data_IF_572010232022
#
_entry.id   IF_572010232022
#
_cell.length_a   1.000
_cell.length_b   1.000
_cell.length_c   1.000
_cell.angle_alpha   90.00
_cell.angle_beta   90.00
_cell.angle_gamma   90.00
#
_symmetry.space_group_name_H-M   'P 1'
#
loop_
_entity.id
_entity.type
_entity.pdbx_description
1 polymer ?
#
# COMPACT_ATOMS: atom_id res chain seq x y z
N UNK A 1 9.38 43.47 -27.62
CA UNK A 1 9.70 42.57 -26.49
C UNK A 1 10.50 41.37 -26.47
N UNK A 2 11.87 41.11 -26.16
CA UNK A 2 12.60 40.34 -25.99
C UNK A 2 12.26 39.13 -25.16
N UNK A 3 12.60 38.07 -26.48
CA UNK A 3 12.07 36.66 -26.22
C UNK A 3 12.74 36.31 -25.06
N UNK A 4 12.24 35.99 -23.61
CA UNK A 4 13.38 35.65 -22.49
C UNK A 4 12.45 34.00 -22.54
N UNK A 5 11.88 33.44 -23.39
CA UNK A 5 11.58 32.44 -23.59
C UNK A 5 12.32 31.20 -23.51
N UNK A 6 13.79 31.25 -24.20
CA UNK A 6 14.56 30.07 -24.00
C UNK A 6 15.31 29.59 -22.70
N UNK A 7 15.73 30.37 -22.14
CA UNK A 7 15.88 29.67 -20.50
C UNK A 7 14.87 29.10 -19.72
N UNK A 8 13.67 29.15 -19.90
CA UNK A 8 12.13 28.61 -18.89
C UNK A 8 12.31 27.22 -19.58
N UNK A 9 12.00 27.18 -20.90
CA UNK A 9 12.46 26.10 -21.95
C UNK A 9 13.57 25.37 -20.84
N UNK A 10 14.48 25.48 -21.31
CA UNK A 10 15.94 25.07 -20.60
C UNK A 10 15.30 24.31 -19.81
N UNK A 11 15.11 25.19 -18.73
CA UNK A 11 15.11 24.54 -17.38
C UNK A 11 14.01 23.75 -17.21
N UNK A 12 13.27 23.75 -17.61
CA UNK A 12 11.97 22.70 -17.80
C UNK A 12 12.41 21.28 -18.51
N UNK A 13 12.82 21.49 -19.10
CA UNK A 13 13.58 19.86 -19.84
C UNK A 13 14.77 19.39 -18.78
N UNK A 14 15.24 20.51 -18.52
CA UNK A 14 16.35 19.80 -17.06
C UNK A 14 15.84 19.65 -15.85
N UNK A 15 14.66 19.61 -15.60
CA UNK A 15 13.88 19.28 -14.28
C UNK A 15 12.95 18.05 -14.56
N UNK A 16 12.38 17.98 -16.19
CA UNK A 16 11.98 16.73 -16.52
C UNK A 16 12.45 15.70 -16.69
N UNK A 17 14.29 15.51 -17.13
CA UNK A 17 15.17 14.55 -17.37
C UNK A 17 15.28 14.39 -15.98
N UNK A 18 15.45 15.35 -14.96
CA UNK A 18 16.09 14.60 -13.28
C UNK A 18 14.66 14.16 -12.96
N UNK A 19 13.57 14.34 -12.82
CA UNK A 19 12.70 13.53 -12.91
C UNK A 19 12.53 12.02 -13.01
N UNK A 20 12.44 11.97 -14.39
CA UNK A 20 13.08 10.44 -15.15
C UNK A 20 13.89 9.63 -14.95
N UNK A 21 15.30 10.50 -14.09
CA UNK A 21 16.04 9.97 -13.91
C UNK A 21 16.24 9.24 -12.18
N UNK A 22 15.34 10.04 -11.64
CA UNK A 22 14.91 9.57 -9.80
C UNK A 22 13.86 8.44 -10.34
N UNK A 23 13.02 8.47 -10.95
CA UNK A 23 12.41 7.34 -11.33
C UNK A 23 12.97 6.09 -11.65
N UNK A 24 13.73 6.50 -12.52
CA UNK A 24 15.09 5.16 -12.97
C UNK A 24 16.01 4.70 -12.03
N UNK A 25 15.97 5.40 -11.30
CA UNK A 25 16.86 5.09 -9.96
C UNK A 25 16.47 4.17 -9.05
N UNK A 26 14.88 5.02 -8.75
CA UNK A 26 13.95 4.20 -8.03
C UNK A 26 13.76 3.30 -8.21
N UNK A 27 13.25 2.61 -9.39
CA UNK A 27 13.25 1.50 -9.51
C UNK A 27 14.15 0.50 -9.86
N UNK A 28 15.33 0.98 -10.07
CA UNK A 28 16.75 -0.12 -9.88
C UNK A 28 16.79 0.04 -8.12
N UNK A 29 16.33 0.50 -7.30
CA UNK A 29 16.51 0.44 -6.15
C UNK A 29 15.03 -0.64 -5.35
N UNK A 30 14.12 -0.55 -5.88
CA UNK A 30 12.98 -1.09 -5.74
C UNK A 30 12.82 -2.31 -6.62
N UNK A 31 14.12 -2.92 -7.67
CA UNK A 31 14.19 -4.47 -7.98
C UNK A 31 15.18 -5.03 -7.12
N UNK A 32 16.03 -4.05 -6.06
CA UNK A 32 16.41 -4.94 -4.75
C UNK A 32 15.53 -5.20 -3.95
N UNK A 33 14.32 -5.08 -3.79
CA UNK A 33 13.34 -5.42 -3.08
C UNK A 33 12.50 -6.45 -3.12
N UNK A 34 12.50 -7.62 -2.59
CA UNK A 34 12.22 -8.72 -3.51
C UNK A 34 10.72 -9.19 -2.56
N UNK A 35 10.88 -8.71 -1.27
CA UNK A 35 9.83 -8.79 -0.24
C UNK A 35 9.21 -7.82 0.08
N UNK A 36 8.27 -7.13 -0.32
CA UNK A 36 7.36 -6.28 -0.23
C UNK A 36 6.84 -6.33 1.36
N UNK A 37 6.90 -4.57 1.56
CA UNK A 37 6.02 -4.17 3.04
C UNK A 37 4.50 -4.66 2.84
N UNK A 38 3.75 -4.80 3.66
CA UNK A 38 2.93 -5.06 4.17
C UNK A 38 1.34 -4.18 4.69
N UNK A 39 0.74 -4.38 4.54
CA UNK A 39 -0.37 -3.60 5.55
C UNK A 39 -0.26 -3.59 6.68
N UNK A 40 0.08 -2.97 8.15
CA UNK A 40 0.35 -3.41 9.32
C UNK A 40 -0.69 -4.50 9.97
N UNK A 41 -1.97 -4.79 9.57
CA UNK A 41 -3.03 -5.49 9.70
C UNK A 41 -3.01 -6.56 8.78
N UNK A 42 -1.78 -7.11 8.38
CA UNK A 42 -1.73 -8.40 7.59
C UNK A 42 -1.88 -9.62 8.28
N UNK A 43 -0.41 -9.39 9.34
CA UNK A 43 -0.26 -10.12 10.56
C UNK A 43 -1.35 -10.69 10.56
N UNK A 44 -2.30 -10.06 11.28
CA UNK A 44 -3.78 -10.51 12.35
C UNK A 44 -4.83 -10.83 11.26
N UNK A 45 -4.89 -10.14 9.74
CA UNK A 45 -5.55 -11.02 8.51
C UNK A 45 -4.99 -12.27 8.25
N UNK A 46 -3.87 -12.54 8.13
CA UNK A 46 -3.19 -13.99 8.37
C UNK A 46 -3.92 -14.54 9.70
N UNK A 47 -3.17 -14.63 11.05
CA UNK A 47 -3.48 -15.15 12.08
C UNK A 47 -5.34 -15.78 11.91
N UNK A 48 -6.19 -14.82 11.61
CA UNK A 48 -7.50 -14.76 11.61
C UNK A 48 -8.02 -16.05 10.53
N UNK A 49 -7.28 -15.61 9.39
CA UNK A 49 -7.49 -16.73 8.51
C UNK A 49 -7.13 -18.37 8.33
N UNK A 50 -5.84 -18.37 9.59
CA UNK A 50 -5.64 -19.97 9.87
C UNK A 50 -6.86 -20.88 10.02
N UNK A 51 -6.70 -21.63 9.58
CA UNK A 51 -7.55 -22.80 9.48
C UNK A 51 -7.37 -23.86 10.90
N UNK A 52 -8.72 -24.07 11.51
CA UNK A 52 -8.19 -25.48 12.41
C UNK A 52 -8.86 -26.54 11.98
N UNK A 53 -8.24 -27.59 11.96
CA UNK A 53 -8.67 -28.53 11.69
C UNK A 53 -9.99 -29.64 12.37
N UNK A 54 -9.90 -29.43 13.35
CA UNK A 54 -11.35 -29.56 14.52
C UNK A 54 -10.74 -29.25 15.82
N UNK A 55 -12.25 -28.77 16.10
CA UNK A 55 -11.93 -28.17 17.85
C UNK A 55 -13.73 -28.53 18.37
N UNK A 56 -13.41 -29.17 19.71
CA UNK A 56 -14.81 -29.43 20.45
C UNK A 56 -14.60 -28.64 21.65
N UNK A 57 -15.06 -27.65 22.04
CA UNK A 57 -14.62 -26.97 23.31
C UNK A 57 -16.21 -27.66 24.26
N UNK A 58 -16.01 -28.51 25.11
CA UNK A 58 -17.03 -29.40 25.94
C UNK A 58 -17.43 -28.03 27.36
N UNK A 59 -16.75 -28.22 27.94
CA UNK A 59 -16.77 -27.52 29.17
C UNK A 59 -15.51 -26.36 29.36
N UNK A 60 -15.05 -25.93 28.22
CA UNK A 60 -13.96 -24.78 28.40
C UNK A 60 -14.35 -23.34 28.94
N UNK A 61 -13.80 -22.38 29.48
CA UNK A 61 -14.22 -21.46 29.98
C UNK A 61 -13.84 -20.31 28.34
N UNK A 62 -14.83 -19.14 28.41
CA UNK A 62 -14.20 -18.30 27.29
C UNK A 62 -12.87 -17.86 27.24
N UNK A 63 -12.32 -17.46 28.11
CA UNK A 63 -10.84 -17.27 28.15
C UNK A 63 -9.68 -18.54 27.85
N UNK A 64 -10.21 -19.66 28.30
CA UNK A 64 -9.40 -20.66 27.85
C UNK A 64 -9.54 -21.33 26.52
N UNK A 65 -10.63 -20.95 25.71
CA UNK A 65 -10.95 -21.00 24.12
C UNK A 65 -10.12 -19.77 23.44
N UNK A 66 -9.91 -18.74 24.07
CA UNK A 66 -9.22 -17.73 23.54
C UNK A 66 -7.64 -17.72 23.31
N UNK A 67 -7.52 -18.24 24.62
CA UNK A 67 -5.65 -18.77 25.00
C UNK A 67 -5.22 -19.81 23.91
N UNK A 68 -6.43 -20.87 23.62
CA UNK A 68 -6.17 -21.92 22.72
C UNK A 68 -6.39 -21.35 20.96
N UNK A 69 -7.06 -20.48 20.98
CA UNK A 69 -6.81 -19.82 19.61
C UNK A 69 -5.79 -19.02 19.83
N UNK A 70 -5.22 -17.88 20.55
CA UNK A 70 -3.83 -17.36 20.39
C UNK A 70 -2.88 -18.09 20.59
N UNK A 71 -2.55 -19.28 21.16
CA UNK A 71 -1.72 -20.66 20.29
C UNK A 71 -1.63 -20.95 19.16
N UNK A 72 -3.29 -20.85 18.49
CA UNK A 72 -3.24 -21.84 17.15
C UNK A 72 -3.42 -20.25 16.27
N UNK A 73 -3.42 -19.36 16.37
CA UNK A 73 -3.09 -18.16 15.60
C UNK A 73 -2.03 -17.45 15.34
N UNK A 74 -1.03 -17.25 16.58
CA UNK A 74 0.10 -16.59 17.00
C UNK A 74 -0.09 -15.40 17.45
N UNK A 75 -0.96 -14.74 17.63
CA UNK A 75 -2.21 -13.45 17.78
C UNK A 75 -2.50 -13.37 19.59
N UNK A 76 -2.23 -12.53 20.51
CA UNK A 76 -2.70 -12.54 21.77
C UNK A 76 -4.32 -11.85 21.41
N UNK A 77 -5.11 -12.50 22.63
CA UNK A 77 -6.65 -11.89 23.10
C UNK A 77 -6.45 -11.07 24.13
N UNK A 78 -7.04 -9.66 24.02
CA UNK A 78 -6.96 -9.11 24.78
C UNK A 78 -8.65 -8.76 25.10
N UNK A 79 -9.08 -9.10 26.83
CA UNK A 79 -10.46 -8.61 27.27
C UNK A 79 -10.63 -7.85 28.40
N UNK A 80 -11.59 -7.44 27.60
CA UNK A 80 -11.85 -6.12 28.55
C UNK A 80 -12.70 -6.71 30.03
N UNK A 81 -12.61 -7.23 30.71
CA UNK A 81 -13.05 -8.15 31.71
C UNK A 81 -13.96 -7.05 32.94
N UNK A 82 -13.75 -5.64 32.88
CA UNK A 82 -14.68 -4.62 33.17
C UNK A 82 -15.66 -4.69 32.85
N UNK A 83 -15.78 -4.43 31.51
CA UNK A 83 -17.01 -4.50 30.38
C UNK A 83 -18.26 -5.57 30.67
N UNK A 84 -17.34 -6.79 30.93
CA UNK A 84 -18.07 -8.22 30.93
C UNK A 84 -19.12 -8.13 32.87
N UNK A 85 -20.16 -8.59 32.64
CA UNK A 85 -20.95 -8.86 33.63
C UNK A 85 -19.63 -10.02 35.09
N UNK A 86 -19.90 -9.44 36.31
CA UNK A 86 -18.57 -10.49 36.50
C UNK A 86 -18.85 -11.95 37.06
N UNK A 87 -20.83 -12.29 36.76
CA UNK A 87 -21.25 -13.44 36.62
C UNK A 87 -21.41 -14.13 35.44
N UNK A 88 -20.77 -13.65 34.42
CA UNK A 88 -20.52 -13.88 33.06
C UNK A 88 -19.55 -14.40 32.68
N UNK A 89 -17.84 -13.27 33.32
CA UNK A 89 -17.04 -13.96 33.13
C UNK A 89 -16.25 -14.93 33.70
N UNK A 90 -16.80 -15.26 34.75
CA UNK A 90 -16.58 -16.29 35.97
C UNK A 90 -17.53 -17.31 35.84
N UNK A 91 -18.67 -17.26 35.64
CA UNK A 91 -19.90 -17.90 36.71
C UNK A 91 -20.92 -18.52 35.39
N UNK A 92 -21.31 -18.53 34.54
CA UNK A 92 -22.66 -18.84 34.12
C UNK A 92 -23.00 -19.28 32.66
N UNK A 93 -22.02 -18.58 31.54
CA UNK A 93 -21.74 -19.85 30.32
C UNK A 93 -21.10 -20.38 30.10
N UNK A 94 -20.44 -21.01 31.03
CA UNK A 94 -19.61 -21.79 31.02
C UNK A 94 -20.53 -23.85 30.36
N UNK A 95 -19.68 -24.04 29.86
CA UNK A 95 -20.24 -25.28 28.81
C UNK A 95 -21.46 -25.04 28.02
N UNK A 96 -21.38 -24.15 27.36
CA UNK A 96 -21.83 -24.21 26.13
C UNK A 96 -21.11 -24.78 25.00
N UNK A 97 -21.53 -26.13 24.54
CA UNK A 97 -20.25 -26.85 23.55
C UNK A 97 -20.10 -26.40 22.23
N UNK A 98 -19.14 -25.93 22.12
CA UNK A 98 -18.67 -25.82 20.91
C UNK A 98 -18.08 -27.01 20.09
N UNK A 99 -18.49 -26.92 18.73
CA UNK A 99 -17.58 -27.58 17.81
C UNK A 99 -17.35 -26.82 16.29
N UNK A 100 -16.59 -26.89 16.00
CA UNK A 100 -15.93 -26.46 14.32
C UNK A 100 -15.30 -27.66 13.99
N UNK A 101 -15.44 -27.95 12.41
CA UNK A 101 -14.55 -28.56 11.65
C UNK A 101 -13.63 -27.36 10.47
N UNK A 102 -12.78 -27.85 9.97
CA UNK A 102 -12.23 -26.88 9.24
C UNK A 102 -12.40 -25.32 9.00
N UNK A 103 -12.30 -24.87 10.19
CA UNK A 103 -12.64 -23.56 10.34
C UNK A 103 -11.92 -22.73 10.54
N UNK A 104 -11.67 -21.24 10.26
CA UNK A 104 -10.68 -20.39 10.10
C UNK A 104 -10.59 -19.80 12.12
N UNK A 105 -9.95 -19.45 12.39
CA UNK A 105 -9.70 -18.15 13.57
C UNK A 105 -11.06 -17.54 13.69
N UNK A 106 -10.86 -17.08 12.96
CA UNK A 106 -11.84 -15.83 12.82
C UNK A 106 -13.24 -16.48 12.84
N UNK A 107 -13.77 -17.25 11.68
CA UNK A 107 -15.21 -17.57 11.50
C UNK A 107 -15.30 -18.29 13.39
N UNK A 108 -14.20 -19.46 13.75
CA UNK A 108 -14.89 -19.71 15.47
C UNK A 108 -15.11 -18.34 16.31
N UNK A 109 -14.65 -17.31 16.20
CA UNK A 109 -14.31 -15.86 16.86
C UNK A 109 -15.91 -15.63 17.25
N UNK A 110 -16.11 -15.19 15.51
CA UNK A 110 -17.77 -15.00 15.38
C UNK A 110 -18.91 -15.98 15.52
N UNK A 111 -18.58 -17.33 15.19
CA UNK A 111 -19.23 -18.23 15.64
C UNK A 111 -19.30 -18.47 17.69
N UNK A 112 -18.65 -18.11 18.47
CA UNK A 112 -18.40 -17.93 19.79
C UNK A 112 -18.98 -16.56 20.07
N UNK A 113 -18.79 -15.18 19.22
CA UNK A 113 -19.87 -14.18 19.87
C UNK A 113 -21.39 -14.29 19.71
N UNK A 114 -21.72 -14.88 18.07
CA UNK A 114 -22.92 -15.39 18.00
C UNK A 114 -23.67 -16.10 19.52
N UNK A 115 -22.79 -17.27 19.72
CA UNK A 115 -23.76 -18.21 20.57
C UNK A 115 -23.41 -17.90 22.17
N UNK A 116 -22.15 -17.02 22.47
CA UNK A 116 -22.20 -16.64 23.89
C UNK A 116 -22.73 -15.14 24.08
N UNK A 117 -22.60 -14.22 23.35
CA UNK A 117 -23.08 -12.74 23.22
C UNK A 117 -23.27 -12.38 22.30
N UNK A 118 -24.14 -11.90 21.75
CA UNK A 118 -24.57 -11.01 20.61
C UNK A 118 -23.68 -9.84 20.50
N UNK A 119 -23.68 -9.05 21.68
CA UNK A 119 -23.49 -8.01 21.78
C UNK A 119 -21.24 -7.65 22.27
N UNK A 120 -21.10 -9.11 22.51
CA UNK A 120 -19.25 -8.87 21.96
C UNK A 120 -19.21 -8.20 20.82
N UNK A 121 -18.25 -7.56 20.54
CA UNK A 121 -16.90 -7.04 19.82
C UNK A 121 -15.86 -7.04 19.78
N UNK A 122 -15.10 -7.21 18.90
CA UNK A 122 -13.47 -7.55 18.47
C UNK A 122 -13.13 -6.89 17.77
N UNK A 123 -11.95 -6.35 17.96
CA UNK A 123 -11.40 -5.09 16.97
C UNK A 123 -9.98 -5.11 16.94
N UNK A 124 -8.86 -4.95 15.63
CA UNK A 124 -8.01 -4.98 15.42
C UNK A 124 -7.11 -3.67 16.60
N UNK A 125 -6.27 -3.99 17.54
CA UNK A 125 -5.27 -3.15 17.68
C UNK A 125 -4.38 -3.24 17.92
N UNK A 126 -3.25 -2.58 17.17
CA UNK A 126 -1.95 -2.92 16.91
C UNK A 126 -1.47 -4.45 16.58
N UNK A 127 -0.46 -5.35 17.10
CA UNK A 127 -0.95 -7.30 16.77
C UNK A 127 -1.47 -7.66 17.35
N UNK A 128 -2.62 -7.18 18.28
CA UNK A 128 -3.53 -7.80 19.03
C UNK A 128 -4.94 -7.86 18.77
N UNK A 129 -5.72 -8.61 19.20
CA UNK A 129 -7.13 -8.69 18.76
C UNK A 129 -7.76 -8.13 20.06
N UNK A 130 -8.56 -7.52 20.63
CA UNK A 130 -9.31 -6.78 21.80
C UNK A 130 -10.35 -6.98 21.34
N UNK A 131 -11.27 -7.63 23.32
CA UNK A 131 -13.05 -8.13 23.02
C UNK A 131 -13.51 -7.35 23.81
N UNK A 132 -14.45 -6.91 23.62
CA UNK A 132 -15.27 -6.20 24.84
C UNK A 132 -16.60 -5.88 24.53
N UNK A 133 -18.15 -5.73 24.90
CA UNK A 133 -18.65 -5.42 24.70
C UNK A 133 -19.33 -4.02 23.90
N UNK A 134 -19.96 -3.89 23.14
CA UNK A 134 -20.61 -3.01 22.36
C UNK A 134 -21.20 -1.98 23.11
N UNK A 135 -20.69 -0.56 22.96
CA UNK A 135 -21.12 0.45 23.29
C UNK A 135 -20.61 0.85 24.98
N UNK A 136 -19.78 -0.04 24.97
CA UNK A 136 -18.24 0.13 26.57
C UNK A 136 -17.23 0.48 26.31
N UNK A 137 -16.67 2.13 26.88
CA UNK A 137 -15.64 2.52 26.73
C UNK A 137 -14.83 1.32 26.97
N UNK A 138 -13.36 0.87 26.61
CA UNK A 138 -12.09 0.46 26.91
C UNK A 138 -12.15 0.51 28.19
N UNK A 139 -11.92 -0.18 29.02
CA UNK A 139 -11.11 -0.36 30.57
C UNK A 139 -9.41 -0.78 30.43
N UNK A 140 -8.82 0.05 30.04
CA UNK A 140 -7.39 -0.40 30.30
C UNK A 140 -7.47 -0.86 31.51
N UNK A 141 -6.75 -2.12 31.91
CA UNK A 141 -6.23 -2.38 33.16
C UNK A 141 -5.79 -1.49 34.11
N UNK A 142 -6.36 -1.34 35.34
CA UNK A 142 -6.09 -0.54 36.55
C UNK A 142 -4.77 -0.81 36.90
N UNK A 143 -3.66 -1.63 35.81
CA UNK A 143 -2.69 -2.29 36.62
C UNK A 143 -0.86 -1.14 36.56
N UNK A 144 -1.79 0.07 36.23
CA UNK A 144 0.05 1.25 36.44
C UNK A 144 0.04 1.72 37.82
N UNK A 145 -0.68 1.01 38.98
CA UNK A 145 -0.95 1.58 40.52
C UNK A 145 -0.45 0.17 41.52
N UNK A 146 0.33 -0.31 41.03
CA UNK A 146 1.10 -1.22 42.23
C UNK A 146 2.29 -2.19 41.63
N UNK A 147 3.52 -1.51 41.55
CA UNK A 147 4.63 -2.78 41.96
C UNK A 147 4.72 -2.59 43.27
N UNK A 148 4.95 -4.52 43.79
CA UNK A 148 5.78 -4.54 44.55
C UNK A 148 6.13 -6.26 44.50
N UNK A 149 7.40 -5.99 43.94
CA UNK A 149 8.31 -7.36 44.46
C UNK A 149 7.79 -9.15 44.24
N UNK A 150 7.32 -9.43 42.99
CA UNK A 150 7.24 -10.71 42.49
C UNK A 150 7.94 -10.64 40.92
N UNK A 151 9.34 -10.87 40.51
CA UNK A 151 9.84 -11.25 39.52
C UNK A 151 9.73 -12.58 39.03
N UNK A 152 8.78 -12.67 37.69
CA UNK A 152 8.62 -13.02 36.48
C UNK A 152 8.73 -12.44 35.47
N UNK A 153 9.80 -11.82 35.60
CA UNK A 153 9.75 -10.93 33.86
C UNK A 153 9.77 -11.90 33.16
N UNK A 154 8.89 -12.30 32.43
CA UNK A 154 9.27 -13.24 30.94
C UNK A 154 9.89 -11.66 29.83
N UNK A 155 11.14 -11.00 30.16
CA UNK A 155 11.76 -10.60 28.98
C UNK A 155 11.73 -11.52 28.04
N UNK A 156 10.72 -11.48 27.12
CA UNK A 156 10.84 -11.90 25.74
C UNK A 156 11.92 -10.77 24.97
N UNK A 157 13.23 -11.24 25.64
CA UNK A 157 14.39 -11.03 24.88
C UNK A 157 13.91 -10.66 23.42
N UNK A 158 13.59 -9.45 22.40
CA UNK A 158 13.47 -9.82 21.07
C UNK A 158 15.25 -9.17 20.70
N UNK A 159 15.69 -10.99 20.69
CA UNK A 159 16.95 -10.62 20.46
C UNK A 159 17.20 -10.22 18.84
N UNK A 160 17.72 -9.31 18.70
CA UNK A 160 18.03 -8.70 17.28
C UNK A 160 17.28 -9.03 15.89
N UNK A 161 16.12 -8.85 15.82
CA UNK A 161 15.51 -8.81 14.51
C UNK A 161 16.07 -7.33 14.05
N UNK A 162 16.85 -8.00 12.90
CA UNK A 162 17.47 -6.61 11.85
C UNK A 162 16.40 -5.93 11.90
N UNK A 163 16.70 -4.20 11.79
CA UNK A 163 15.61 -3.87 11.42
C UNK A 163 15.08 -4.02 9.72
N UNK A 164 14.11 -4.76 9.14
CA UNK A 164 13.74 -5.24 8.68
C UNK A 164 13.78 -3.82 7.67
N UNK A 165 13.79 -3.37 6.58
CA UNK A 165 12.82 -2.40 5.29
C UNK A 165 11.33 -2.47 5.13
N UNK A 166 10.70 -3.12 6.24
CA UNK A 166 9.53 -3.33 5.90
C UNK A 166 8.58 -2.74 6.30
N UNK A 167 8.56 -1.40 7.12
CA UNK A 167 7.43 -0.34 7.10
C UNK A 167 7.21 0.18 5.64
N UNK A 168 5.64 0.47 5.55
CA UNK A 168 5.30 1.44 4.44
C UNK A 168 5.74 2.34 4.49
N UNK A 169 5.99 2.68 3.02
CA UNK A 169 5.64 3.86 2.82
C UNK A 169 5.06 5.05 3.36
N UNK A 170 3.59 4.78 3.52
CA UNK A 170 2.73 5.17 3.65
C UNK A 170 1.30 4.52 4.04
N UNK A 171 0.56 4.98 5.21
CA UNK A 171 -0.49 4.17 5.84
C UNK A 171 -1.83 4.94 6.00
N UNK A 172 -2.44 5.14 5.42
CA UNK A 172 -3.75 5.69 5.99
C UNK A 172 -4.99 5.51 6.23
N UNK A 173 -5.88 5.03 7.32
CA UNK A 173 -7.03 4.82 6.99
C UNK A 173 -8.53 5.98 6.38
N UNK A 174 -8.94 5.97 5.63
CA UNK A 174 -9.75 6.72 5.08
C UNK A 174 -11.18 6.16 5.11
N UNK A 175 -12.34 6.62 5.33
CA UNK A 175 -13.44 5.94 5.68
C UNK A 175 -13.68 4.37 5.93
N UNK A 176 -14.08 3.81 4.77
CA UNK A 176 -14.01 2.48 4.59
C UNK A 176 -13.16 1.41 4.33
N UNK A 177 -11.72 2.15 4.47
CA UNK A 177 -11.12 1.51 3.77
C UNK A 177 -9.03 1.70 4.17
N UNK A 178 -8.19 1.48 4.52
CA UNK A 178 -7.65 1.67 4.47
C UNK A 178 -6.40 1.08 3.11
N UNK A 179 -5.54 2.39 3.01
CA UNK A 179 -4.83 2.24 2.19
C UNK A 179 -3.12 2.32 2.66
N UNK A 180 -2.57 1.02 2.05
CA UNK A 180 -0.97 1.07 2.23
C UNK A 180 -0.57 1.68 0.94
N UNK A 181 0.90 2.34 1.10
CA UNK A 181 1.57 2.19 -0.02
C UNK A 181 2.70 1.58 0.20
N UNK A 182 3.47 0.87 -0.66
CA UNK A 182 4.67 0.45 -0.69
C UNK A 182 4.79 -0.07 -1.80
N UNK A 183 6.39 -0.15 -2.10
CA UNK A 183 7.51 -0.41 -2.92
C UNK A 183 8.01 -1.70 -3.20
N UNK A 184 8.00 -2.73 -4.31
CA UNK A 184 8.45 -3.45 -4.31
C UNK A 184 8.96 -4.34 -5.76
N UNK A 185 9.23 -5.29 -5.98
CA UNK A 185 10.08 -5.86 -7.54
C UNK A 185 9.58 -4.65 -8.98
N UNK A 186 10.01 -3.39 -8.72
CA UNK A 186 10.11 -2.57 -9.75
C UNK A 186 8.98 -1.80 -9.54
N UNK A 187 8.23 -1.69 -8.81
CA UNK A 187 7.11 -1.33 -8.73
C UNK A 187 6.59 -0.51 -7.39
N UNK A 188 5.91 0.83 -7.64
CA UNK A 188 5.10 1.30 -6.61
C UNK A 188 3.75 0.26 -6.44
N UNK A 189 3.00 0.42 -5.40
CA UNK A 189 2.13 -0.91 -4.81
C UNK A 189 0.86 -0.19 -3.84
N UNK A 190 0.08 0.24 -3.91
CA UNK A 190 -1.20 0.13 -3.49
C UNK A 190 -2.04 -0.68 -3.11
N UNK A 191 -1.87 -0.95 -1.11
CA UNK A 191 -2.75 -1.59 -1.13
C UNK A 191 -4.10 -1.00 -0.41
N UNK A 192 -5.18 -1.80 -0.88
CA UNK A 192 -6.74 -0.82 -0.37
C UNK A 192 -7.24 -2.23 0.45
N UNK A 193 -7.18 -2.61 1.80
CA UNK A 193 -7.71 -3.24 2.37
C UNK A 193 -8.91 -2.83 3.43
N UNK A 194 -9.66 -3.82 4.02
CA UNK A 194 -10.47 -3.09 5.13
C UNK A 194 -9.79 -2.59 6.39
N UNK A 195 -10.82 -1.46 7.16
CA UNK A 195 -9.84 -1.15 7.95
C UNK A 195 -9.96 -1.92 9.09
N UNK A 196 -10.14 -2.66 9.39
CA UNK A 196 -10.16 -3.57 10.72
C UNK A 196 -10.24 -4.93 9.64
N UNK A 197 -9.31 -6.12 10.08
CA UNK A 197 -9.73 -7.19 9.11
C UNK A 197 -10.64 -8.29 10.02
N UNK A 198 -10.47 -8.47 11.07
CA UNK A 198 -11.62 -8.74 12.64
C UNK A 198 -12.90 -8.56 12.11
N UNK A 199 -13.52 -7.34 12.10
CA UNK A 199 -14.72 -6.83 11.81
C UNK A 199 -15.74 -8.11 10.64
N UNK A 200 -14.69 -8.52 9.38
CA UNK A 200 -15.51 -9.54 8.53
C UNK A 200 -16.39 -10.70 9.17
N UNK A 201 -15.84 -11.17 10.22
CA UNK A 201 -15.77 -12.00 10.99
C UNK A 201 -16.59 -11.90 12.05
N UNK A 202 -17.61 -10.53 11.72
CA UNK A 202 -18.73 -10.21 12.95
C UNK A 202 -19.85 -9.87 12.04
N UNK A 203 -19.73 -9.64 10.86
CA UNK A 203 -21.19 -9.61 10.24
C UNK A 203 -21.83 -10.62 9.59
N UNK A 204 -21.73 -11.74 10.14
CA UNK A 204 -22.49 -12.73 9.44
C UNK A 204 -22.50 -13.30 8.03
N UNK A 205 -21.44 -13.20 7.52
CA UNK A 205 -20.99 -13.05 5.92
C UNK A 205 -20.29 -14.30 5.57
N UNK A 206 -21.13 -14.96 4.72
CA UNK A 206 -20.56 -16.31 4.44
C UNK A 206 -18.41 -16.41 4.28
N UNK A 207 -17.56 -16.52 4.80
CA UNK A 207 -16.20 -16.78 4.76
C UNK A 207 -16.33 -17.62 3.28
N UNK A 208 -15.40 -16.88 2.63
CA UNK A 208 -14.61 -17.44 1.59
C UNK A 208 -13.26 -18.34 2.13
N UNK A 209 -12.71 -19.04 0.72
CA UNK A 209 -11.78 -20.27 0.97
C UNK A 209 -10.11 -19.02 0.67
N UNK A 210 -10.29 -17.79 0.53
CA UNK A 210 -8.84 -17.09 -0.33
C UNK A 210 -7.55 -17.33 0.48
N UNK A 211 -6.86 -17.79 -0.32
CA UNK A 211 -5.41 -18.32 0.75
C UNK A 211 -4.55 -17.14 0.26
N UNK A 212 -4.57 -16.63 -0.34
CA UNK A 212 -3.44 -14.86 -0.55
C UNK A 212 -4.11 -13.81 -0.55
N UNK A 213 -3.64 -12.40 0.02
CA UNK A 213 -4.08 -11.09 -0.20
C UNK A 213 -3.76 -10.92 -1.32
N UNK A 214 -3.11 -11.69 -2.61
CA UNK A 214 -3.04 -11.13 -3.46
C UNK A 214 -3.31 -12.55 -4.87
N UNK A 215 -4.46 -13.41 -4.19
CA UNK A 215 -4.02 -14.21 -5.14
C UNK A 215 -5.16 -14.15 -6.25
N UNK A 216 -5.75 -13.60 -6.90
CA UNK A 216 -6.68 -13.22 -7.61
C UNK A 216 -5.99 -12.42 -8.32
N UNK A 217 -5.71 -12.28 -9.92
CA UNK A 217 -4.98 -11.57 -10.82
C UNK A 217 -6.40 -11.18 -11.74
N UNK A 218 -6.64 -9.90 -11.53
CA UNK A 218 -7.76 -9.39 -12.01
C UNK A 218 -7.58 -8.53 -13.34
N UNK A 219 -6.13 -8.17 -13.43
CA UNK A 219 -5.61 -7.61 -14.78
C UNK A 219 -3.99 -7.39 -14.57
N UNK A 220 -3.15 -7.30 -15.56
CA UNK A 220 -1.86 -7.41 -15.68
C UNK A 220 -1.22 -7.46 -17.56
N UNK A 221 -0.97 -5.62 -17.44
CA UNK A 221 -0.23 -5.46 -18.70
C UNK A 221 0.94 -4.76 -18.87
N UNK A 222 1.81 -5.40 -19.08
CA UNK A 222 3.19 -4.57 -19.37
C UNK A 222 4.04 -3.92 -18.16
N UNK A 223 3.26 -4.64 -16.95
CA UNK A 223 3.82 -4.35 -15.43
C UNK A 223 2.42 -3.77 -15.14
N UNK A 224 1.76 -2.60 -15.03
CA UNK A 224 0.40 -2.48 -14.59
C UNK A 224 -0.46 -3.74 -13.81
N UNK A 225 -0.58 -3.64 -12.65
CA UNK A 225 -1.49 -4.85 -12.67
C UNK A 225 -2.62 -4.62 -11.41
N UNK A 226 -3.45 -5.22 -11.49
CA UNK A 226 -4.67 -4.97 -10.26
C UNK A 226 -4.45 -6.52 -10.09
N UNK A 227 -4.49 -6.96 -8.51
CA UNK A 227 -5.06 -8.34 -7.54
C UNK A 227 -5.85 -8.08 -7.28
N UNK A 228 -6.60 -8.42 -6.49
CA UNK A 228 -7.53 -8.57 -5.40
C UNK A 228 -7.18 -9.65 -5.00
N UNK A 229 -7.95 -10.37 -3.61
CA UNK A 229 -8.57 -11.77 -2.99
C UNK A 229 -9.94 -11.25 -2.20
N UNK A 230 -10.35 -12.56 -2.51
CA UNK A 230 -11.76 -12.69 -1.93
C UNK A 230 -11.59 -12.72 -0.46
N UNK A 231 -12.95 -13.24 0.04
CA UNK A 231 -12.71 -13.50 1.46
C UNK A 231 -12.15 -14.67 2.22
N UNK A 232 -11.68 -14.28 3.65
CA UNK A 232 -11.50 -13.31 4.15
C UNK A 232 -10.79 -11.96 4.14
N UNK A 233 -9.88 -11.70 3.30
CA UNK A 233 -9.23 -10.67 3.10
C UNK A 233 -9.46 -9.71 2.33
N UNK A 234 -10.40 -9.42 0.93
CA UNK A 234 -11.26 -8.40 0.67
C UNK A 234 -10.06 -7.64 0.20
N UNK A 235 -8.80 -7.82 0.27
CA UNK A 235 -8.19 -6.92 -0.82
C UNK A 235 -7.57 -6.68 -1.96
N UNK A 236 -7.59 -5.45 -2.53
CA UNK A 236 -6.90 -5.17 -3.62
C UNK A 236 -5.33 -4.60 -3.68
N UNK A 237 -4.92 -4.69 -4.56
CA UNK A 237 -3.27 -3.93 -4.73
C UNK A 237 -3.38 -3.90 -6.25
N UNK A 238 -2.95 -2.34 -6.30
CA UNK A 238 -2.41 -1.92 -8.22
C UNK A 238 -1.61 -1.65 -7.64
N UNK A 239 -0.60 -2.18 -8.39
CA UNK A 239 0.69 -2.02 -9.03
C UNK A 239 1.39 -1.11 -10.62
N UNK A 240 1.62 -0.29 -10.03
CA UNK A 240 2.01 0.78 -10.90
C UNK A 240 3.79 0.52 -10.90
N UNK A 241 4.79 0.13 -12.36
CA UNK A 241 6.26 0.26 -12.07
C UNK A 241 6.77 1.32 -12.72
N UNK A 242 7.83 1.99 -11.91
CA UNK A 242 8.41 2.94 -11.61
C UNK A 242 9.10 3.36 -13.28
N UNK A 243 8.94 2.42 -14.30
CA UNK A 243 9.44 2.87 -15.78
C UNK A 243 9.13 3.55 -16.30
N UNK A 244 7.02 3.28 -15.86
CA UNK A 244 6.22 3.79 -16.66
C UNK A 244 6.11 5.54 -16.34
N UNK A 245 6.48 5.70 -14.88
CA UNK A 245 6.32 7.00 -14.45
C UNK A 245 7.93 8.14 -15.18
N UNK A 246 8.64 6.63 -15.20
CA UNK A 246 9.97 7.36 -15.84
C UNK A 246 9.96 7.72 -17.42
N UNK A 247 9.02 6.59 -18.08
CA UNK A 247 8.50 7.27 -19.69
C UNK A 247 7.79 8.21 -19.55
N UNK A 248 6.70 8.25 -18.85
CA UNK A 248 6.12 10.10 -18.58
C UNK A 248 6.72 10.98 -18.79
N UNK A 249 7.64 11.05 -17.98
CA UNK A 249 8.46 12.13 -17.36
C UNK A 249 9.66 12.22 -18.30
N UNK A 250 10.09 11.01 -18.91
CA UNK A 250 11.09 11.98 -20.20
C UNK A 250 10.10 12.59 -21.78
N UNK A 251 8.82 12.36 -21.62
CA UNK A 251 8.07 13.03 -22.56
C UNK A 251 8.28 14.32 -23.41
N UNK A 252 8.71 15.36 -22.11
CA UNK A 252 8.59 16.44 -22.51
C UNK A 252 10.12 16.83 -22.64
N UNK A 253 10.94 15.91 -23.14
CA UNK A 253 12.01 15.75 -22.46
C UNK A 253 13.11 15.48 -24.31
N UNK A 254 12.21 14.16 -24.71
CA UNK A 254 11.85 13.51 -25.77
C UNK A 254 11.39 15.06 -27.25
N UNK A 255 9.97 15.39 -26.99
CA UNK A 255 9.62 16.84 -27.74
C UNK A 255 10.49 17.68 -28.00
N UNK A 256 11.76 18.20 -26.63
CA UNK A 256 12.40 19.31 -27.01
C UNK A 256 13.44 18.94 -27.92
N UNK A 257 14.15 17.49 -27.92
CA UNK A 257 15.32 17.10 -28.51
C UNK A 257 14.62 16.93 -29.88
N UNK A 258 13.71 15.95 -30.44
CA UNK A 258 13.22 15.86 -31.40
C UNK A 258 12.63 17.69 -32.11
N UNK A 259 12.56 18.51 -31.51
CA UNK A 259 12.32 19.80 -31.60
C UNK A 259 13.61 20.52 -32.46
N UNK A 260 14.48 20.58 -31.20
CA UNK A 260 15.80 21.24 -31.51
C UNK A 260 16.82 20.49 -32.84
N UNK A 261 16.55 19.35 -32.72
CA UNK A 261 17.26 17.70 -34.22
C UNK A 261 16.55 18.61 -35.25
N UNK A 262 15.50 18.36 -35.04
CA UNK A 262 14.10 19.28 -36.58
C UNK A 262 15.09 20.56 -37.04
N UNK A 263 15.15 21.56 -36.05
CA UNK A 263 15.49 22.82 -36.16
C UNK A 263 16.92 22.89 -36.56
N UNK A 264 17.61 22.07 -36.03
CA UNK A 264 19.33 22.10 -36.53
C UNK A 264 19.49 21.81 -37.99
N UNK A 265 18.58 20.35 -38.63
CA UNK A 265 18.78 20.07 -39.73
C UNK A 265 18.13 20.72 -40.81
N UNK A 266 16.83 21.26 -40.16
CA UNK A 266 16.58 22.48 -41.11
C UNK A 266 17.18 23.42 -41.53
N UNK A 267 18.09 23.94 -40.09
CA UNK A 267 19.09 25.23 -40.35
C UNK A 267 20.20 24.14 -41.52
N UNK A 268 20.91 23.52 -41.27
CA UNK A 268 22.33 22.77 -41.93
C UNK A 268 21.57 22.76 -43.37
N UNK A 269 20.22 22.05 -43.41
CA UNK A 269 19.71 22.04 -45.29
C UNK A 269 19.35 23.29 -45.54
N UNK A 270 19.47 24.25 -44.95
CA UNK A 270 19.18 25.60 -45.55
C UNK A 270 17.31 25.82 -45.33
N UNK A 271 16.79 24.71 -44.74
CA UNK A 271 15.32 24.87 -44.78
C UNK A 271 14.76 25.85 -43.46
N UNK A 272 13.47 26.48 -43.82
CA UNK A 272 12.86 27.14 -42.75
C UNK A 272 12.30 26.15 -41.98
N UNK A 273 12.82 26.40 -40.62
CA UNK A 273 12.13 25.35 -39.66
C UNK A 273 10.50 25.36 -39.27
N UNK A 274 10.27 26.34 -39.58
CA UNK A 274 8.62 26.42 -39.55
C UNK A 274 7.28 25.17 -40.24
N UNK A 275 7.84 25.75 -41.75
CA UNK A 275 7.37 25.13 -42.68
C UNK A 275 8.10 24.11 -43.72
N UNK A 276 9.44 23.84 -43.76
CA UNK A 276 10.35 23.47 -44.94
C UNK A 276 10.50 23.63 -46.37
N UNK A 277 10.36 25.42 -46.47
CA UNK A 277 10.62 26.06 -47.36
C UNK A 277 12.19 26.23 -47.13
N UNK A 278 12.61 25.66 -48.86
CA UNK A 278 14.41 26.21 -49.27
C UNK A 278 14.81 27.58 -49.32
N UNK A 279 15.92 27.60 -47.97
CA UNK A 279 15.62 29.35 -48.24
C UNK A 279 16.87 29.61 -48.45
N UNK A 280 17.65 28.87 -49.50
CA UNK A 280 18.47 29.48 -50.39
C UNK A 280 18.35 29.95 -51.21
N UNK A 281 17.21 30.01 -51.90
CA UNK A 281 16.41 31.06 -52.50
C UNK A 281 15.92 32.82 -52.12
N UNK A 282 15.84 32.54 -51.09
CA UNK A 282 15.21 33.49 -50.23
C UNK A 282 16.10 33.79 -48.83
N UNK A 283 17.33 34.01 -48.75
CA UNK A 283 18.01 34.47 -47.59
C UNK A 283 17.51 35.24 -46.49
N UNK A 284 17.07 36.26 -46.23
CA UNK A 284 16.23 37.22 -45.58
C UNK A 284 14.74 36.77 -44.97
N UNK A 285 14.05 35.97 -45.85
CA UNK A 285 12.95 35.79 -45.24
C UNK A 285 12.12 34.62 -46.13
N UNK A 286 10.78 33.36 -45.65
CA UNK A 286 10.80 32.38 -46.06
C UNK A 286 9.43 33.23 -46.54
N UNK A 287 9.21 33.06 -47.75
CA UNK A 287 8.12 33.76 -48.86
C UNK A 287 6.83 32.68 -48.59
N UNK A 288 6.96 31.30 -47.62
CA UNK A 288 5.44 30.76 -47.49
C UNK A 288 5.25 31.17 -46.44
N UNK A 289 6.20 31.29 -45.21
CA UNK A 289 5.33 31.49 -44.13
C UNK A 289 5.94 33.04 -42.63
N UNK A 290 6.51 34.01 -44.24
CA UNK A 290 6.75 35.19 -43.28
C UNK A 290 8.32 35.12 -42.17
N UNK A 291 8.89 33.85 -42.34
CA UNK A 291 9.49 33.58 -41.10
C UNK A 291 10.77 34.21 -41.45
N UNK A 292 11.02 35.74 -40.53
CA UNK A 292 12.55 36.07 -40.90
C UNK A 292 13.90 34.98 -40.27
N UNK A 293 14.62 35.06 -41.68
CA UNK A 293 16.26 33.99 -40.95
C UNK A 293 17.11 34.60 -40.19
N UNK A 294 16.91 34.28 -39.05
CA UNK A 294 18.20 35.19 -38.06
C UNK A 294 19.40 34.78 -38.44
N UNK A 295 19.75 34.69 -39.54
CA UNK A 295 21.07 33.87 -39.96
C UNK A 295 21.59 35.36 -41.06
N UNK A 296 20.69 36.00 -41.70
CA UNK A 296 20.76 37.50 -42.16
C UNK A 296 21.17 38.50 -41.60
N UNK A 297 20.32 38.29 -40.40
CA UNK A 297 20.43 40.19 -39.27
C UNK A 297 21.54 40.13 -38.92
N UNK A 298 22.73 39.37 -39.09
CA UNK A 298 24.35 39.31 -38.64
C UNK A 298 24.74 39.95 -39.62
N UNK A 299 25.07 41.13 -40.39
CA UNK A 299 26.35 41.23 -40.84
C UNK A 299 27.52 41.41 -40.47
N UNK A 300 27.73 41.19 -39.31
CA UNK A 300 29.61 42.00 -38.35
C UNK A 300 30.12 40.43 -38.08
N UNK A 301 29.85 38.96 -38.82
CA UNK A 301 30.51 38.28 -38.74
C UNK A 301 31.22 37.26 -40.15
N UNK A 302 31.31 38.27 -40.71
CA UNK A 302 32.39 38.37 -42.15
C UNK A 302 33.42 39.31 -42.61
N UNK A 303 34.29 40.14 -41.46
CA UNK A 303 35.32 40.49 -41.56
C UNK A 303 36.17 39.99 -40.16
N UNK A 304 37.58 39.52 -40.86
CA UNK A 304 38.35 38.50 -39.71
C UNK A 304 38.33 37.02 -39.90
#
# INVERSE_FOLDING_TARGET
MKRRLPKVLKRFWFLSLLVSAAFLVLWAISLRITTPAMPSTAPIGRALSKRVPQVNFADALFRDRLDFLSDQAGIQFEIDAEAFDPIDFYGTKQGIPFTATNATVGEILGAMQSKLDPRLHFWTHDSKIRISVKGAPWHSHREERHNPDFVFQFQRKTAGAPASHSDPLWERVLGSHRYTLVTARGGLRLWITPPDPAEIYQQGILIGNAGDPAAVKIFEFAGPAVRGSGSPFNARMITVPFWLFAAVAAIPSLFALRKTRYERRCRREARCPSCGFDLRASPDRCPECGRENASAADPAALQV
#
